data_IF_142461618666
#
_entry.id   IF_142461618666
#
_cell.length_a   1.000
_cell.length_b   1.000
_cell.length_c   1.000
_cell.angle_alpha   90.00
_cell.angle_beta   90.00
_cell.angle_gamma   90.00
#
_symmetry.space_group_name_H-M   'P 1'
#
loop_
_entity.id
_entity.type
_entity.pdbx_description
1 polymer ?
#
# COMPACT_ATOMS: atom_id res chain seq x y z
N UNK A 1 -22.08 6.99 -40.81
CA UNK A 1 -21.07 6.22 -40.24
C UNK A 1 -19.95 6.29 -39.80
N UNK A 2 -18.87 6.40 -40.99
CA UNK A 2 -17.36 7.33 -40.78
C UNK A 2 -17.16 8.03 -40.05
N UNK A 3 -17.89 9.40 -39.47
CA UNK A 3 -18.02 10.61 -39.03
C UNK A 3 -17.33 9.80 -37.37
N UNK A 4 -18.60 8.64 -36.51
CA UNK A 4 -18.68 8.29 -35.39
C UNK A 4 -16.77 7.48 -35.26
N UNK A 5 -16.73 6.68 -36.54
CA UNK A 5 -15.52 5.72 -36.25
C UNK A 5 -14.68 7.15 -36.35
N UNK A 6 -14.46 8.07 -36.67
CA UNK A 6 -13.41 8.95 -36.64
C UNK A 6 -13.34 9.96 -35.30
N UNK A 7 -14.65 10.26 -35.13
CA UNK A 7 -14.71 10.69 -33.67
C UNK A 7 -14.54 9.79 -32.83
N UNK A 8 -14.34 8.44 -32.83
CA UNK A 8 -14.68 7.57 -31.44
C UNK A 8 -12.87 7.44 -31.41
N UNK A 9 -11.96 7.15 -32.35
CA UNK A 9 -10.66 7.28 -32.51
C UNK A 9 -9.96 8.28 -31.81
N UNK A 10 -10.55 9.20 -32.33
CA UNK A 10 -9.68 10.60 -31.93
C UNK A 10 -10.03 11.05 -30.38
N UNK A 11 -11.28 10.64 -29.69
CA UNK A 11 -11.52 10.51 -28.29
C UNK A 11 -10.47 9.56 -27.58
N UNK A 12 -10.64 8.53 -28.52
CA UNK A 12 -9.43 7.07 -27.53
C UNK A 12 -8.17 7.60 -27.95
N UNK A 13 -7.85 8.35 -28.63
CA UNK A 13 -6.12 8.83 -28.52
C UNK A 13 -6.00 9.55 -27.53
N UNK A 14 -6.82 11.04 -27.52
CA UNK A 14 -6.92 11.73 -26.41
C UNK A 14 -7.06 11.71 -25.15
N UNK A 15 -7.81 10.45 -24.80
CA UNK A 15 -7.71 9.70 -23.46
C UNK A 15 -6.64 9.14 -22.73
N UNK A 16 -5.86 8.53 -24.09
CA UNK A 16 -4.55 7.46 -24.19
C UNK A 16 -3.62 8.78 -24.20
N UNK A 17 -3.47 9.45 -24.54
CA UNK A 17 -2.64 10.63 -24.14
C UNK A 17 -2.75 11.28 -22.61
N UNK A 18 -4.01 11.95 -22.63
CA UNK A 18 -4.46 12.15 -21.41
C UNK A 18 -4.09 11.50 -19.56
N UNK A 19 -4.48 9.85 -20.01
CA UNK A 19 -3.76 9.27 -19.26
C UNK A 19 -2.62 9.31 -18.69
N UNK A 20 -1.92 9.06 -19.89
CA UNK A 20 -0.26 8.88 -19.63
C UNK A 20 0.21 9.94 -19.10
N UNK A 21 -0.23 11.44 -19.11
CA UNK A 21 0.04 12.48 -18.80
C UNK A 21 -0.08 12.50 -17.32
N UNK A 22 -1.33 12.27 -16.78
CA UNK A 22 -1.81 11.72 -15.82
C UNK A 22 -1.26 10.56 -14.49
N UNK A 23 -1.00 9.59 -15.08
CA UNK A 23 -0.86 8.59 -14.63
C UNK A 23 0.37 8.79 -13.53
N UNK A 24 1.33 9.19 -13.44
CA UNK A 24 1.99 9.46 -12.70
C UNK A 24 2.05 10.12 -11.33
N UNK A 25 0.86 11.32 -11.95
CA UNK A 25 0.71 12.10 -10.44
C UNK A 25 -0.37 10.80 -9.40
N UNK A 26 -1.57 9.79 -10.06
CA UNK A 26 -2.22 9.33 -9.75
C UNK A 26 -1.23 7.99 -8.94
N UNK A 27 -0.14 7.54 -9.77
CA UNK A 27 0.52 6.55 -9.41
C UNK A 27 1.37 6.99 -8.19
N UNK A 28 1.60 8.21 -7.90
CA UNK A 28 2.56 8.41 -6.51
C UNK A 28 1.67 8.83 -5.49
N UNK A 29 0.51 9.31 -5.75
CA UNK A 29 -0.09 8.89 -4.38
C UNK A 29 -1.22 8.07 -4.09
N UNK A 30 -1.48 7.08 -5.23
CA UNK A 30 -1.86 5.53 -4.99
C UNK A 30 -0.88 4.90 -3.99
N UNK A 31 0.47 4.68 -4.56
CA UNK A 31 1.56 4.09 -4.65
C UNK A 31 1.60 3.91 -3.10
N UNK A 32 2.05 5.13 -2.61
CA UNK A 32 2.14 5.36 -1.16
C UNK A 32 1.51 4.61 -0.11
N UNK A 33 -0.06 4.45 -0.45
CA UNK A 33 -1.06 4.23 0.66
C UNK A 33 -0.99 2.68 0.12
N UNK A 34 -0.69 1.69 -0.88
CA UNK A 34 -0.91 0.70 -1.08
C UNK A 34 0.33 0.00 -1.02
N UNK A 35 1.83 0.78 -0.71
CA UNK A 35 2.42 -0.12 -0.38
C UNK A 35 2.63 -0.51 1.31
N UNK A 36 2.30 1.02 1.78
CA UNK A 36 2.25 0.58 3.25
C UNK A 36 0.68 -0.97 3.75
N UNK A 37 -0.51 -0.71 2.72
CA UNK A 37 -1.37 -1.74 3.00
C UNK A 37 -0.58 -3.14 2.39
N UNK A 38 -0.01 -3.29 1.12
CA UNK A 38 0.57 -4.14 0.34
C UNK A 38 1.61 -5.04 1.33
N UNK A 39 2.55 -3.92 2.19
CA UNK A 39 3.74 -4.32 3.23
C UNK A 39 3.13 -5.36 4.70
N UNK A 40 1.60 -4.30 5.19
CA UNK A 40 1.38 -5.42 6.39
C UNK A 40 0.37 -6.42 5.91
N UNK A 41 -0.09 -6.47 4.46
CA UNK A 41 -0.71 -7.66 4.18
C UNK A 41 0.18 -8.73 3.46
N UNK A 42 1.54 -8.47 3.52
CA UNK A 42 2.75 -9.63 3.19
C UNK A 42 3.06 -9.86 4.45
N UNK A 43 3.31 -9.15 5.40
CA UNK A 43 3.45 -9.96 6.85
C UNK A 43 2.20 -10.58 7.37
N UNK A 44 1.50 -10.16 7.08
CA UNK A 44 -0.09 -10.89 7.69
C UNK A 44 -0.06 -12.30 6.86
N UNK A 45 0.66 -12.39 6.22
CA UNK A 45 0.46 -13.40 5.10
C UNK A 45 1.55 -14.62 5.35
N UNK A 46 2.92 -13.72 5.74
CA UNK A 46 4.00 -14.74 5.58
C UNK A 46 4.41 -14.90 7.46
N UNK A 47 3.22 -14.42 8.06
CA UNK A 47 3.53 -14.75 9.56
C UNK A 47 2.55 -16.47 9.38
N UNK A 48 3.14 -17.73 9.34
CA UNK A 48 3.02 -18.90 9.96
C UNK A 48 2.68 -18.45 11.42
N UNK A 49 1.22 -19.36 11.61
CA UNK A 49 0.80 -19.32 12.83
C UNK A 49 2.28 -20.14 13.93
N UNK A 50 2.77 -19.48 14.59
CA UNK A 50 4.11 -20.11 15.69
C UNK A 50 5.62 -19.46 14.85
N UNK A 51 6.08 -18.91 13.84
CA UNK A 51 6.85 -18.20 13.73
C UNK A 51 7.35 -17.18 14.11
N UNK A 52 8.07 -17.26 15.56
CA UNK A 52 8.67 -15.70 15.94
C UNK A 52 10.12 -15.63 15.38
N UNK A 53 9.86 -14.80 14.30
CA UNK A 53 11.02 -14.50 13.46
C UNK A 53 11.65 -12.99 14.53
N UNK A 54 12.30 -13.42 15.36
CA UNK A 54 13.40 -12.31 15.82
C UNK A 54 14.37 -11.80 14.88
N UNK A 55 14.20 -10.95 14.20
CA UNK A 55 15.01 -10.22 13.71
C UNK A 55 15.74 -9.49 14.30
N UNK A 56 16.94 -10.04 14.73
CA UNK A 56 18.05 -9.94 15.21
C UNK A 56 18.74 -8.75 14.60
N UNK A 57 18.65 -7.67 14.49
CA UNK A 57 19.59 -6.87 14.14
C UNK A 57 20.49 -6.51 14.63
N UNK A 58 21.76 -7.02 14.01
CA UNK A 58 23.52 -6.92 14.64
C UNK A 58 23.84 -5.67 14.31
N UNK A 59 23.44 -4.64 15.77
CA UNK A 59 24.04 -3.09 15.17
C UNK A 59 24.47 -3.30 16.72
N UNK A 60 25.88 -3.48 17.11
CA UNK A 60 26.44 -3.59 18.30
C UNK A 60 26.35 -1.75 18.41
N UNK A 61 26.44 -1.67 19.70
CA UNK A 61 26.56 -0.31 20.23
C UNK A 61 24.89 0.62 21.34
N UNK A 62 24.44 0.22 22.19
CA UNK A 62 23.67 1.38 22.92
C UNK A 62 22.62 1.18 23.35
N UNK A 63 22.77 0.54 25.09
CA UNK A 63 21.36 1.53 25.71
C UNK A 63 20.23 0.32 25.75
N UNK A 64 20.42 -0.91 26.60
CA UNK A 64 19.29 -1.57 26.86
C UNK A 64 18.20 -1.07 27.42
N UNK A 65 16.96 -0.11 27.08
CA UNK A 65 16.11 0.24 28.15
C UNK A 65 15.41 0.90 27.11
N UNK A 66 14.46 0.43 26.68
CA UNK A 66 12.62 1.25 26.28
C UNK A 66 12.04 0.05 25.56
N UNK A 67 11.22 -0.42 26.35
CA UNK A 67 10.06 -1.10 26.17
C UNK A 67 9.44 -0.57 25.45
N UNK A 68 9.45 -1.08 24.23
CA UNK A 68 8.48 -0.68 23.56
C UNK A 68 7.50 -1.78 23.69
N UNK A 69 6.26 -1.41 24.58
CA UNK A 69 5.63 -2.30 24.89
C UNK A 69 4.48 -1.85 23.89
N UNK A 70 3.73 -2.11 22.92
CA UNK A 70 2.99 -2.49 21.74
C UNK A 70 1.96 -1.36 22.12
N UNK A 71 1.40 -0.79 21.42
CA UNK A 71 -0.02 0.93 21.73
C UNK A 71 -1.19 -0.39 21.85
N UNK A 72 -2.00 -0.88 22.78
CA UNK A 72 -2.93 -1.50 22.98
C UNK A 72 -4.22 -0.72 22.11
N UNK A 73 -4.49 -1.62 21.01
CA UNK A 73 -6.03 -1.08 20.43
C UNK A 73 -7.53 -1.72 21.64
N UNK A 74 -8.20 -0.64 21.93
CA UNK A 74 -9.04 -0.79 22.97
C UNK A 74 -10.46 -1.14 22.09
N UNK A 75 -10.74 -2.43 22.42
CA UNK A 75 -11.98 -3.18 21.80
C UNK A 75 -12.88 -2.41 22.35
N UNK A 76 -13.74 -1.58 22.21
CA UNK A 76 -15.28 -1.26 22.23
C UNK A 76 -15.79 -1.87 21.96
N UNK A 77 -16.53 -3.14 23.47
CA UNK A 77 -17.19 -4.08 23.18
C UNK A 77 -18.62 -3.88 22.40
N UNK A 78 -18.91 -4.38 21.30
CA UNK A 78 -19.87 -4.17 20.67
C UNK A 78 -21.21 -5.28 21.63
N UNK A 79 -22.18 -4.54 21.94
CA UNK A 79 -22.94 -4.76 22.88
C UNK A 79 -23.76 -5.33 21.74
N UNK A 80 -24.15 -7.14 21.74
CA UNK A 80 -25.54 -7.41 20.85
C UNK A 80 -26.68 -7.25 21.53
#
# INVERSE_FOLDING_TARGET
>A
MFKFIIIAVGVFYLLKWTIRAIFPFLVQKTFDKMQDKAKQQQQQQTKKDGEVTIEKTSDTTGNSNKKDVGDYVDFEEVDD
#
